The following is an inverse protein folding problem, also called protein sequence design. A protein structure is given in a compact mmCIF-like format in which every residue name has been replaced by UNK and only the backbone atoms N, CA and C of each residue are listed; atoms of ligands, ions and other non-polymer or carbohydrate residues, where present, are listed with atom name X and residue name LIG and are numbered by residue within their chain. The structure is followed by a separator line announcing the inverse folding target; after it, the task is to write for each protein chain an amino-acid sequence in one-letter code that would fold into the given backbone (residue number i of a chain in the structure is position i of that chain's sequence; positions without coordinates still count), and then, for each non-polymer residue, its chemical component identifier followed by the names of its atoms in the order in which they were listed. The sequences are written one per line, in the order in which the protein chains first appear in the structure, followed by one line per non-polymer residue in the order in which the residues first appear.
data_IF_442738741344
#
_entry.id   IF_442738741344
#
_cell.length_a   1.000
_cell.length_b   1.000
_cell.length_c   1.000
_cell.angle_alpha   90.00
_cell.angle_beta   90.00
_cell.angle_gamma   90.00
#
_symmetry.space_group_name_H-M   'P 1'
#
loop_
_entity.id
_entity.type
_entity.pdbx_description
1 polymer ?
#
# COMPACT_ATOMS: atom_id res chain seq x y z
N UNK A 1 -9.40 -2.51 8.28
CA UNK A 1 -8.67 -1.71 8.16
C UNK A 1 -8.42 -1.15 9.72
N UNK A 2 -7.11 -1.61 9.97
CA UNK A 2 -6.40 -1.16 11.49
C UNK A 2 -5.75 -0.09 11.43
N UNK A 3 -4.89 -0.07 10.65
CA UNK A 3 -3.68 1.10 10.10
C UNK A 3 -3.45 0.70 8.89
N UNK A 4 -2.43 1.88 8.04
CA UNK A 4 -2.01 2.46 6.77
C UNK A 4 -0.73 2.66 7.18
N UNK A 5 0.32 2.45 6.35
CA UNK A 5 1.51 2.90 5.87
C UNK A 5 2.03 3.03 4.50
N UNK A 6 2.89 4.25 4.42
CA UNK A 6 3.42 4.27 2.80
C UNK A 6 4.64 3.83 3.01
N UNK A 7 5.52 3.54 2.08
CA UNK A 7 6.83 3.25 2.11
C UNK A 7 7.60 2.73 0.64
N UNK A 8 8.82 1.81 0.82
CA UNK A 8 9.37 1.34 0.06
C UNK A 8 9.35 -0.44 0.32
N UNK A 9 9.15 -0.74 -0.73
CA UNK A 9 9.56 -2.57 -0.85
C UNK A 9 9.69 -3.73 -2.33
N UNK A 10 9.83 -4.44 -2.07
CA UNK A 10 10.18 -5.40 -2.65
C UNK A 10 11.40 -5.76 -3.98
N UNK A 11 12.16 -4.28 -3.09
CA UNK A 11 13.79 -4.64 -3.93
C UNK A 11 15.10 -4.66 -3.00
N UNK A 12 15.99 -4.64 -3.30
CA UNK A 12 17.18 -4.90 -2.66
C UNK A 12 18.27 -3.87 -1.80
N UNK A 13 17.71 -2.81 -2.66
CA UNK A 13 18.26 -1.31 -1.94
C UNK A 13 18.25 -1.23 -0.39
N UNK A 14 19.56 -0.90 0.27
CA UNK A 14 19.15 -0.64 1.70
C UNK A 14 18.72 1.08 1.95
N UNK A 15 18.24 0.94 2.98
CA UNK A 15 18.08 2.29 3.42
C UNK A 15 17.58 3.42 2.65
N UNK A 16 16.30 2.95 1.53
CA UNK A 16 15.92 3.51 0.66
C UNK A 16 15.26 5.58 1.11
N UNK A 17 15.32 6.38 -0.14
CA UNK A 17 14.65 7.09 0.35
C UNK A 17 13.52 7.99 -0.63
N UNK A 18 13.08 8.82 -0.88
CA UNK A 18 12.21 8.82 -2.11
C UNK A 18 12.89 9.59 -3.10
N UNK A 19 13.91 10.52 -3.10
CA UNK A 19 15.05 10.42 -4.13
C UNK A 19 16.12 9.46 -4.64
N UNK A 20 16.19 8.79 -3.96
CA UNK A 20 17.29 6.89 -4.05
C UNK A 20 16.49 6.00 -3.51
N UNK A 21 15.45 5.68 -4.06
CA UNK A 21 14.56 4.23 -4.11
C UNK A 21 15.12 3.03 -4.25
N UNK A 22 16.34 3.25 -4.99
CA UNK A 22 16.92 2.15 -5.88
C UNK A 22 15.89 1.75 -6.68
N UNK A 23 15.92 0.06 -6.63
CA UNK A 23 14.87 -1.25 -7.00
C UNK A 23 13.75 -1.06 -6.42
N UNK A 24 13.35 -0.19 -5.30
CA UNK A 24 11.91 -0.44 -4.41
C UNK A 24 10.90 -0.30 -5.25
N UNK A 25 9.67 -0.29 -5.03
CA UNK A 25 8.49 0.06 -5.32
C UNK A 25 7.90 0.77 -4.18
N UNK A 26 7.34 2.12 -4.84
CA UNK A 26 5.96 3.21 -3.65
C UNK A 26 5.07 1.84 -2.71
N UNK A 27 5.16 1.57 -2.57
CA UNK A 27 3.82 0.52 -1.25
C UNK A 27 2.95 1.22 -0.30
N UNK A 28 1.61 0.46 -0.29
CA UNK A 28 1.47 0.52 0.98
C UNK A 28 0.86 -0.52 1.95
N UNK A 29 1.50 -0.60 3.09
CA UNK A 29 1.45 -1.55 3.84
C UNK A 29 -0.05 -1.44 4.84
N UNK A 30 -0.70 -2.61 5.09
CA UNK A 30 -2.14 -2.34 5.67
C UNK A 30 -2.34 -3.38 6.60
N UNK A 31 -2.67 -3.41 7.86
CA UNK A 31 -3.02 -4.20 8.82
C UNK A 31 -4.27 -3.59 8.94
N UNK A 32 -5.10 -5.21 8.98
CA UNK A 32 -6.36 -5.13 8.62
C UNK A 32 -6.99 -6.44 9.63
N UNK A 33 -7.94 -6.35 9.90
CA UNK A 33 -8.76 -7.57 11.17
C UNK A 33 -9.60 -8.67 9.49
N UNK A 34 -9.24 -9.63 9.83
CA UNK A 34 -9.74 -10.80 8.72
C UNK A 34 -11.13 -11.03 9.46
N UNK A 35 -11.72 -10.35 10.46
CA UNK A 35 -13.23 -10.54 10.66
C UNK A 35 -14.37 -9.68 10.57
N UNK A 36 -13.53 -8.51 9.43
CA UNK A 36 -14.27 -7.33 9.40
C UNK A 36 -13.35 -6.71 8.00
N UNK A 37 -12.69 -7.90 6.83
CA UNK A 37 -12.21 -7.34 5.53
C UNK A 37 -11.57 -8.73 5.05
N UNK A 38 -12.12 -9.67 4.62
CA UNK A 38 -10.75 -10.17 4.03
C UNK A 38 -9.57 -10.34 3.20
N UNK A 39 -8.46 -10.83 2.99
CA UNK A 39 -7.83 -10.38 2.17
C UNK A 39 -8.23 -10.13 0.46
N UNK A 40 -8.97 -11.68 0.06
CA UNK A 40 -9.71 -11.56 -1.27
C UNK A 40 -10.20 -10.07 -1.67
N UNK A 41 -10.95 -9.33 -0.34
CA UNK A 41 -11.96 -8.24 -0.76
C UNK A 41 -10.87 -6.81 -0.32
N UNK A 42 -9.88 -7.37 -0.18
CA UNK A 42 -8.42 -5.91 -0.31
C UNK A 42 -7.87 -6.18 -1.21
N UNK A 43 -7.45 -7.33 -1.89
CA UNK A 43 -7.20 -7.58 -3.21
C UNK A 43 -8.23 -6.87 -4.28
N UNK A 44 -9.50 -7.05 -4.19
CA UNK A 44 -10.67 -6.17 -5.06
C UNK A 44 -10.42 -4.86 -5.25
N UNK A 45 -10.54 -4.49 -4.18
CA UNK A 45 -10.06 -2.70 -3.92
C UNK A 45 -8.55 -2.80 -4.62
N UNK A 46 -7.81 -3.21 -4.83
CA UNK A 46 -6.69 -2.75 -5.07
C UNK A 46 -6.79 -3.05 -6.94
N UNK A 47 -7.31 -4.25 -7.38
CA UNK A 47 -7.56 -4.33 -8.23
C UNK A 47 -7.96 -3.48 -9.29
N UNK A 48 -9.01 -2.28 -8.46
CA UNK A 48 -9.95 -1.33 -8.82
C UNK A 48 -9.46 -0.44 -8.95
N UNK A 49 -8.36 -0.52 -8.04
CA UNK A 49 -7.97 1.29 -7.31
C UNK A 49 -7.08 2.07 -8.50
N UNK A 50 -6.20 1.21 -8.79
CA UNK A 50 -5.26 1.41 -10.16
C UNK A 50 -5.29 1.19 -11.61
N UNK A 51 -4.49 1.06 -13.12
CA UNK A 51 -4.61 0.46 -14.17
C UNK A 51 -3.97 -0.75 -14.32
N UNK A 52 -3.93 -2.02 -13.77
CA UNK A 52 -3.04 -2.88 -13.74
C UNK A 52 -2.60 -3.33 -15.08
N UNK A 53 -3.41 -3.00 -16.19
CA UNK A 53 -3.19 -3.75 -17.45
C UNK A 53 -2.48 -2.55 -18.30
N UNK A 54 -1.99 -1.05 -17.49
CA UNK A 54 -0.72 -0.65 -18.24
C UNK A 54 0.00 -0.88 -17.90
N UNK A 55 1.09 -0.67 -18.24
CA UNK A 55 2.69 -0.73 -18.00
C UNK A 55 3.49 0.39 -17.05
N UNK A 56 3.95 -0.31 -16.38
CA UNK A 56 4.60 0.81 -15.41
C UNK A 56 5.75 2.20 -15.83
N UNK A 57 5.61 2.87 -15.66
CA UNK A 57 6.31 4.30 -16.18
C UNK A 57 7.32 3.91 -15.77
N UNK A 58 8.11 3.34 -14.20
CA UNK A 58 9.20 3.19 -13.74
C UNK A 58 9.19 1.90 -12.81
N UNK A 59 9.90 1.43 -12.33
CA UNK A 59 9.71 0.26 -10.94
C UNK A 59 9.50 1.31 -9.61
N UNK A 60 9.97 2.46 -9.40
CA UNK A 60 9.05 3.06 -8.38
C UNK A 60 7.94 2.89 -8.32
N UNK A 61 6.92 2.96 -9.53
CA UNK A 61 5.46 3.25 -9.96
C UNK A 61 4.80 1.78 -9.91
N UNK A 62 5.91 0.58 -10.11
CA UNK A 62 5.10 -0.62 -10.68
C UNK A 62 3.91 -1.15 -9.53
N UNK A 63 3.41 -1.65 -10.38
CA UNK A 63 2.29 -2.58 -9.39
C UNK A 63 2.48 -3.69 -8.71
N UNK A 64 2.71 -4.07 -7.76
CA UNK A 64 3.18 -5.36 -7.06
C UNK A 64 2.28 -5.46 -5.93
N UNK A 65 2.15 -7.23 -5.84
CA UNK A 65 1.72 -7.56 -4.20
C UNK A 65 2.69 -8.05 -3.64
N UNK A 66 2.46 -7.79 -2.63
CA UNK A 66 3.50 -8.43 -1.80
C UNK A 66 3.19 -9.54 -0.64
N UNK A 67 3.22 -10.37 -0.68
CA UNK A 67 2.66 -12.14 -0.29
C UNK A 67 3.39 -12.44 1.30
N UNK A 68 2.81 -12.80 2.67
CA UNK A 68 3.80 -13.25 3.36
C UNK A 68 3.47 -14.26 4.06
N UNK A 69 2.49 -14.83 3.10
CA UNK A 69 1.86 -16.53 2.90
C UNK A 69 1.83 -17.38 1.94
N UNK A 70 1.53 -18.69 1.89
CA UNK A 70 0.57 -19.22 0.89
C UNK A 70 -0.44 -19.16 0.48
N UNK A 71 -1.41 -18.26 1.15
CA UNK A 71 -2.87 -18.66 1.07
C UNK A 71 -3.03 -17.25 0.60
N UNK A 72 -1.80 -16.28 0.84
CA UNK A 72 -2.43 -14.64 0.23
C UNK A 72 -1.77 -14.74 -1.49
N UNK A 73 -0.63 -15.74 -1.58
CA UNK A 73 0.18 -15.62 -2.76
C UNK A 73 -0.84 -16.21 -3.75
N UNK A 74 -1.39 -17.53 -3.69
CA UNK A 74 -2.56 -18.14 -4.25
C UNK A 74 -4.08 -17.19 -4.78
N UNK A 75 -4.31 -16.57 -3.64
CA UNK A 75 -5.42 -15.37 -3.47
C UNK A 75 -5.33 -14.55 -4.33
N UNK A 76 -3.83 -13.89 -4.66
CA UNK A 76 -3.27 -12.89 -5.59
C UNK A 76 -3.37 -13.04 -6.96
N UNK A 77 -2.90 -14.75 -7.00
CA UNK A 77 -2.56 -15.03 -8.46
C UNK A 77 -4.21 -15.42 -8.99
N UNK A 78 -4.96 -15.83 -8.58
CA UNK A 78 -5.96 -16.39 -8.69
C UNK A 78 -6.95 -14.99 -9.08
N UNK A 79 -7.15 -14.05 -8.08
CA UNK A 79 -7.73 -12.86 -8.54
C UNK A 79 -7.04 -11.96 -9.77
N UNK A 80 -5.92 -12.30 -9.44
CA UNK A 80 -4.90 -11.10 -11.25
C UNK A 80 -5.77 -11.93 -12.29
N UNK A 81 -5.83 -12.95 -12.29
CA UNK A 81 -6.12 -14.23 -13.05
C UNK A 81 -7.66 -13.81 -13.78
N UNK A 82 -8.73 -13.93 -12.68
CA UNK A 82 -9.95 -13.57 -12.72
C UNK A 82 -10.07 -11.94 -13.43
N UNK A 83 -9.12 -10.96 -12.64
CA UNK A 83 -9.47 -9.81 -13.25
C UNK A 83 -8.83 -9.55 -14.69
N UNK A 84 -7.85 -10.73 -14.92
CA UNK A 84 -7.22 -10.24 -16.72
C UNK A 84 -8.12 -10.71 -17.42
N UNK A 85 -8.94 -11.67 -17.29
CA UNK A 85 -9.85 -12.30 -18.00
C UNK A 85 -11.88 -11.09 -18.40
N UNK A 86 -11.77 -10.64 -16.79
CA UNK A 86 -12.96 -9.45 -17.35
C UNK A 86 -12.57 -8.60 -17.68
N UNK A 87 -11.19 -8.45 -18.45
CA UNK A 87 -10.93 -7.32 -18.68
C UNK A 87 -10.15 -7.43 -20.03
N UNK A 88 -10.54 -8.66 -20.52
CA UNK A 88 -9.55 -8.84 -22.02
C UNK A 88 -8.49 -8.47 -22.14
N UNK A 89 -7.37 -8.21 -20.77
CA UNK A 89 -6.15 -7.97 -21.58
C UNK A 89 -4.96 -8.23 -20.46
N UNK A 90 -3.70 -8.15 -20.77
CA UNK A 90 -2.53 -8.61 -20.00
C UNK A 90 -2.41 -7.26 -18.60
N UNK A 91 -2.23 -7.89 -17.33
CA UNK A 91 -2.17 -7.51 -16.24
C UNK A 91 -1.07 -7.33 -15.93
N UNK A 92 0.10 -6.02 -15.65
CA UNK A 92 0.86 -5.85 -15.58
C UNK A 92 1.48 -5.67 -13.83
N UNK A 93 0.71 -6.24 -13.38
CA UNK A 93 0.94 -6.35 -11.99
C UNK A 93 2.12 -7.38 -11.33
N UNK A 94 3.09 -7.00 -10.45
CA UNK A 94 3.81 -8.45 -9.99
C UNK A 94 3.38 -8.78 -9.01
N UNK A 95 3.69 -10.41 -8.24
CA UNK A 95 3.14 -10.89 -7.42
C UNK A 95 4.42 -11.53 -6.65
N UNK A 96 5.16 -10.92 -5.70
CA UNK A 96 6.32 -11.68 -5.10
C UNK A 96 6.53 -11.32 -3.72
N UNK A 97 7.37 -12.57 -3.18
CA UNK A 97 7.09 -12.82 -1.40
C UNK A 97 7.33 -11.21 -1.27
N UNK A 98 7.00 -11.33 0.33
CA UNK A 98 7.73 -9.72 1.33
C UNK A 98 8.93 -10.22 1.41
N UNK A 99 9.65 -9.29 1.60
CA UNK A 99 10.92 -9.32 2.30
C UNK A 99 11.24 -8.15 3.27
N UNK A 100 11.09 -6.97 3.03
CA UNK A 100 11.36 -5.86 4.00
C UNK A 100 10.03 -4.53 3.78
N UNK A 101 10.49 -3.83 4.10
CA UNK A 101 9.29 -2.66 4.20
C UNK A 101 9.73 -1.54 4.95
N UNK A 102 10.48 -0.40 4.29
CA UNK A 102 10.96 0.65 4.86
C UNK A 102 10.02 1.84 4.70
N UNK A 103 9.57 2.06 6.13
CA UNK A 103 8.97 3.33 5.93
C UNK A 103 9.27 4.66 5.31
N UNK A 104 8.32 4.96 4.52
CA UNK A 104 8.86 6.25 3.80
C UNK A 104 8.39 7.78 4.80
N UNK A 105 9.44 8.65 5.14
CA UNK A 105 9.07 9.83 5.17
C UNK A 105 7.59 10.65 5.67
N UNK A 106 7.74 10.80 6.66
CA UNK A 106 6.50 11.46 7.89
C UNK A 106 5.68 12.68 6.93
N UNK A 107 6.28 13.49 5.73
CA UNK A 107 5.47 14.18 4.73
C UNK A 107 4.57 12.91 3.52
N UNK A 108 4.89 11.81 3.73
CA UNK A 108 3.91 10.97 2.34
C UNK A 108 3.26 10.20 3.59
N UNK A 109 3.37 10.18 4.55
CA UNK A 109 2.53 9.44 5.34
C UNK A 109 1.00 10.15 5.37
N UNK A 110 -0.07 9.58 5.77
CA UNK A 110 -1.22 10.37 5.49
C UNK A 110 -1.69 11.73 4.88
N UNK A 111 -1.14 11.33 3.48
CA UNK A 111 -1.00 12.52 2.95
C UNK A 111 -2.59 13.40 2.47
N UNK A 112 -3.30 12.42 2.24
CA UNK A 112 -4.46 13.61 1.98
C UNK A 112 -5.16 14.48 3.60
N UNK A 113 -5.01 13.80 4.31
CA UNK A 113 -5.31 14.47 5.93
C UNK A 113 -4.71 14.98 6.03
N UNK A 114 -2.90 15.38 5.93
CA UNK A 114 -2.04 16.19 6.20
C UNK A 114 -2.36 17.73 5.41
N UNK A 115 -2.93 17.34 3.95
CA UNK A 115 -3.26 18.31 2.94
C UNK A 115 -4.75 19.23 3.50
N UNK A 116 -5.46 18.92 4.97
CA UNK A 116 -6.50 19.02 5.25
C UNK A 116 -6.34 19.99 6.74
N UNK A 117 -6.07 21.60 6.27
CA UNK A 117 -5.98 22.18 7.80
C UNK A 117 -6.31 21.79 9.32
N UNK A 118 -7.87 22.27 9.21
CA UNK A 118 -8.46 22.09 9.88
C UNK A 118 -9.00 20.55 10.88
N UNK A 119 -8.18 19.27 9.88
CA UNK A 119 -8.42 18.04 10.24
C UNK A 119 -6.90 17.66 10.89
N UNK A 120 -6.19 18.32 10.39
CA UNK A 120 -4.50 18.02 10.71
C UNK A 120 -4.29 18.59 12.31
N UNK A 121 -5.34 20.06 12.31
CA UNK A 121 -4.89 20.40 13.59
C UNK A 121 -4.99 19.81 14.78
N UNK A 122 -6.44 18.73 14.68
CA UNK A 122 -7.34 18.37 15.82
C UNK A 122 -6.12 16.92 16.30
N UNK A 123 -5.82 16.48 14.92
CA UNK A 123 -5.05 15.11 15.25
C UNK A 123 -3.76 15.41 15.33
N UNK A 124 -3.11 16.19 15.29
CA UNK A 124 -1.76 17.03 16.21
C UNK A 124 -2.05 17.13 17.87
N UNK A 125 -3.12 17.57 18.01
CA UNK A 125 -3.62 17.82 19.20
C UNK A 125 -3.72 16.31 20.25
N UNK A 126 -4.44 14.99 19.67
CA UNK A 126 -4.98 14.00 19.64
C UNK A 126 -3.26 12.79 19.73
N UNK A 127 -2.81 13.24 18.72
CA UNK A 127 -1.46 12.56 18.28
C UNK A 127 -0.10 13.44 17.99
N UNK A 128 0.05 13.66 19.47
CA UNK A 128 1.35 14.75 19.00
C UNK A 128 2.70 13.98 18.68
N UNK A 129 3.10 12.92 18.96
CA UNK A 129 3.72 12.31 18.18
C UNK A 129 3.08 11.32 17.22
N UNK A 130 4.83 11.58 15.65
CA UNK A 130 4.00 11.16 14.58
C UNK A 130 4.15 9.89 14.46
N UNK A 131 4.93 8.86 15.29
CA UNK A 131 4.38 7.49 14.94
C UNK A 131 3.54 6.81 15.50
N UNK A 132 2.73 7.88 16.14
CA UNK A 132 1.28 7.47 16.99
C UNK A 132 0.52 7.74 16.06
N UNK A 133 0.61 9.55 15.29
CA UNK A 133 -0.15 9.85 14.27
C UNK A 133 -0.12 8.83 13.17
N UNK A 134 0.65 7.96 12.33
CA UNK A 134 1.38 7.59 11.30
C UNK A 134 0.05 5.71 11.58
N UNK A 135 0.54 5.35 13.35
CA UNK A 135 -0.28 4.20 13.40
C UNK A 135 -1.82 4.71 13.52
N UNK A 136 -2.17 5.32 14.19
CA UNK A 136 -3.64 5.52 14.62
C UNK A 136 -4.70 4.92 13.31
N UNK A 137 -5.56 4.19 13.66
CA UNK A 137 -6.73 3.68 13.07
C UNK A 137 -7.64 4.66 12.82
N UNK A 138 -7.73 5.82 13.67
CA UNK A 138 -8.30 6.71 13.39
C UNK A 138 -7.85 8.04 12.35
N UNK A 139 -6.85 8.47 11.95
CA UNK A 139 -6.18 8.58 10.71
C UNK A 139 -6.38 8.29 9.17
N UNK A 140 -5.69 6.45 10.24
CA UNK A 140 -6.11 5.61 8.18
C UNK A 140 -7.61 5.69 7.68
N UNK A 141 -8.57 5.52 8.56
CA UNK A 141 -9.66 5.79 8.18
C UNK A 141 -10.23 7.37 7.25
N UNK A 142 -9.60 8.47 8.35
CA UNK A 142 -9.91 9.56 7.07
C UNK A 142 -9.07 10.16 6.44
N UNK A 143 -8.01 9.22 6.33
CA UNK A 143 -7.08 9.65 5.15
C UNK A 143 -7.73 8.79 3.87
N UNK A 144 -8.26 8.09 3.97
CA UNK A 144 -8.70 7.22 2.67
C UNK A 144 -10.06 7.09 2.29
#
# INVERSE_FOLDING_TARGET
MVRTRVGYAGGTTVDPTYRSIGDHSEMIQIDYDPAQISYEELLGVFWDSHSPTSRPFSQQYASVVLFHDEEQEMLAKQTKEVEADKRGQQMFTDIRPYSEFYLAEDYHQKYWLQQAPNLIELFRVIYPDTADFVNSTAAARVNG
#
